data_IF_185599814935
#
_entry.id   IF_185599814935
#
_cell.length_a   1.000
_cell.length_b   1.000
_cell.length_c   1.000
_cell.angle_alpha   90.00
_cell.angle_beta   90.00
_cell.angle_gamma   90.00
#
_symmetry.space_group_name_H-M   'P 1'
#
loop_
_entity.id
_entity.type
_entity.pdbx_description
1 polymer ?
#
# COMPACT_ATOMS: atom_id res chain seq x y z
N UNK A 1 54.76 -27.23 -15.61
CA UNK A 1 54.06 -27.61 -16.91
C UNK A 1 53.24 -26.75 -17.23
N UNK A 2 53.15 -25.73 -17.86
CA UNK A 2 52.03 -24.87 -18.71
C UNK A 2 51.30 -25.22 -18.94
N UNK A 3 50.29 -24.36 -18.64
CA UNK A 3 48.78 -23.81 -19.89
C UNK A 3 48.26 -25.14 -21.13
N UNK A 4 47.07 -25.59 -20.13
CA UNK A 4 46.13 -25.94 -21.11
C UNK A 4 45.03 -26.20 -19.99
N UNK A 5 43.83 -25.79 -19.74
CA UNK A 5 42.42 -26.07 -20.56
C UNK A 5 41.59 -24.63 -20.20
N UNK A 6 42.32 -23.91 -20.97
CA UNK A 6 41.14 -22.66 -21.34
C UNK A 6 40.11 -23.61 -22.22
N UNK A 7 39.06 -24.08 -21.83
CA UNK A 7 37.61 -23.91 -22.15
C UNK A 7 37.12 -25.11 -21.33
N UNK A 8 35.24 -24.22 -21.09
CA UNK A 8 34.57 -25.01 -20.22
C UNK A 8 34.38 -24.35 -19.06
N UNK A 9 34.24 -23.19 -18.94
CA UNK A 9 32.68 -23.05 -18.80
C UNK A 9 31.39 -23.19 -19.53
N UNK A 10 30.39 -24.00 -19.45
CA UNK A 10 29.16 -23.20 -18.79
C UNK A 10 28.12 -24.28 -18.19
N UNK A 11 28.26 -24.53 -16.69
CA UNK A 11 27.17 -25.23 -16.68
C UNK A 11 26.91 -24.71 -14.84
N UNK A 12 26.64 -23.41 -14.44
CA UNK A 12 26.32 -23.29 -12.71
C UNK A 12 25.12 -22.28 -13.35
N UNK A 13 24.23 -22.88 -14.07
CA UNK A 13 22.89 -21.84 -14.13
C UNK A 13 21.84 -22.59 -13.89
N UNK A 14 21.91 -23.46 -12.78
CA UNK A 14 20.61 -23.92 -12.23
C UNK A 14 20.50 -24.01 -10.96
N UNK A 15 20.80 -23.34 -9.87
CA UNK A 15 20.46 -22.82 -8.35
C UNK A 15 20.55 -22.04 -8.43
N UNK A 16 19.51 -20.98 -9.33
CA UNK A 16 18.69 -19.80 -8.19
C UNK A 16 17.46 -19.96 -7.21
N UNK A 17 17.74 -20.25 -6.16
CA UNK A 17 16.35 -19.39 -5.56
C UNK A 17 15.13 -20.80 -5.48
N UNK A 18 15.62 -21.76 -4.18
CA UNK A 18 14.76 -22.15 -3.59
C UNK A 18 13.49 -21.12 -2.52
N UNK A 19 12.33 -21.11 -3.38
CA UNK A 19 11.06 -20.56 -2.73
C UNK A 19 11.29 -21.04 -1.69
N UNK A 20 11.50 -20.26 -0.46
CA UNK A 20 11.19 -20.87 1.26
C UNK A 20 10.04 -20.76 1.05
N UNK A 21 9.59 -21.84 1.60
CA UNK A 21 7.66 -22.05 2.12
C UNK A 21 7.25 -20.82 3.16
N UNK A 22 6.91 -20.19 2.69
CA UNK A 22 6.50 -18.28 3.57
C UNK A 22 6.04 -19.42 4.76
N UNK A 23 6.11 -18.49 5.90
CA UNK A 23 5.65 -19.17 7.35
C UNK A 23 4.27 -18.18 6.88
N UNK A 24 3.69 -19.21 7.52
CA UNK A 24 2.22 -18.71 7.53
C UNK A 24 2.29 -17.20 8.19
N UNK A 25 2.24 -16.11 7.33
CA UNK A 25 1.73 -14.70 7.73
C UNK A 25 0.48 -14.97 8.02
N UNK A 26 0.29 -14.20 9.33
CA UNK A 26 -1.33 -14.32 9.93
C UNK A 26 -1.99 -13.50 8.69
N UNK A 27 -3.05 -14.16 8.03
CA UNK A 27 -3.68 -13.60 7.26
C UNK A 27 -4.30 -12.43 8.01
N UNK A 28 -4.26 -11.02 7.91
CA UNK A 28 -5.40 -10.51 8.00
C UNK A 28 -6.90 -11.03 7.82
N UNK A 29 -7.46 -11.01 9.13
CA UNK A 29 -8.86 -11.13 8.54
C UNK A 29 -9.70 -10.38 7.82
N UNK A 30 -9.98 -11.10 6.46
CA UNK A 30 -10.56 -10.14 5.54
C UNK A 30 -11.15 -9.45 5.44
N UNK A 31 -12.23 -9.21 6.85
CA UNK A 31 -12.68 -7.75 7.01
C UNK A 31 -11.74 -6.56 7.61
N UNK A 32 -10.55 -7.21 8.33
CA UNK A 32 -9.73 -5.80 8.47
C UNK A 32 -9.18 -5.17 7.53
N UNK A 33 -8.99 -5.90 6.31
CA UNK A 33 -8.19 -5.45 5.16
C UNK A 33 -9.23 -4.64 4.19
N UNK A 34 -10.84 -5.20 4.23
CA UNK A 34 -11.76 -4.37 3.28
C UNK A 34 -11.99 -3.64 3.98
N UNK A 35 -11.40 -3.02 5.46
CA UNK A 35 -12.29 -1.71 5.99
C UNK A 35 -11.46 -0.33 5.58
N UNK A 36 -10.29 -1.11 5.38
CA UNK A 36 -8.99 0.04 4.25
C UNK A 36 -9.52 0.22 2.94
N UNK A 37 -9.67 -0.84 2.10
CA UNK A 37 -10.22 -0.54 1.08
C UNK A 37 -11.80 0.24 1.26
N UNK A 38 -12.28 -0.07 1.99
CA UNK A 38 -13.97 1.14 2.10
C UNK A 38 -13.23 2.44 2.66
N UNK A 39 -12.61 2.72 3.54
CA UNK A 39 -12.28 3.73 3.75
C UNK A 39 -11.54 4.52 2.56
N UNK A 40 -10.79 4.29 1.75
CA UNK A 40 -10.10 4.56 0.62
C UNK A 40 -10.78 5.12 -0.10
N UNK A 41 -12.06 4.20 -0.95
CA UNK A 41 -13.03 4.94 -1.65
C UNK A 41 -13.36 5.86 -0.83
N UNK A 42 -14.08 5.98 0.53
CA UNK A 42 -14.74 7.68 0.70
C UNK A 42 -13.88 8.62 1.12
N UNK A 43 -12.60 8.13 1.39
CA UNK A 43 -11.30 8.91 1.15
C UNK A 43 -11.66 9.75 -0.36
N UNK A 44 -11.36 8.97 -1.32
CA UNK A 44 -11.76 9.34 -2.66
C UNK A 44 -13.17 9.66 -3.33
N UNK A 45 -13.62 9.73 -2.70
CA UNK A 45 -15.31 10.46 -2.39
C UNK A 45 -15.08 12.03 -2.14
N UNK A 46 -14.60 11.63 -0.79
CA UNK A 46 -14.29 13.36 0.18
C UNK A 46 -13.28 13.91 -1.12
N UNK A 47 -12.24 13.66 -1.47
CA UNK A 47 -10.99 14.50 -2.15
C UNK A 47 -11.80 15.28 -3.03
N UNK A 48 -12.78 15.01 -4.46
CA UNK A 48 -13.14 15.60 -4.91
C UNK A 48 -13.82 16.68 -4.21
N UNK A 49 -13.33 18.69 -4.31
CA UNK A 49 -13.74 19.13 -3.74
C UNK A 49 -15.12 19.38 -4.26
N UNK A 50 -15.85 20.46 -3.57
CA UNK A 50 -17.13 21.08 -4.20
C UNK A 50 -16.49 22.35 -5.28
N UNK A 51 -17.35 22.88 -6.74
CA UNK A 51 -17.29 23.63 -7.74
C UNK A 51 -17.53 24.63 -6.93
N UNK A 52 -16.53 25.97 -7.08
CA UNK A 52 -16.35 27.52 -7.39
C UNK A 52 -16.08 27.78 -8.74
N UNK A 53 -17.88 28.64 -9.30
CA UNK A 53 -17.26 29.04 -10.62
C UNK A 53 -17.26 27.91 -11.47
N UNK A 54 -17.64 26.82 -11.38
CA UNK A 54 -17.51 25.60 -12.06
C UNK A 54 -16.21 25.17 -11.73
N UNK A 55 -15.31 25.54 -11.53
CA UNK A 55 -14.05 24.52 -11.18
C UNK A 55 -13.78 24.15 -9.70
N UNK A 56 -12.52 23.53 -9.32
CA UNK A 56 -12.50 22.40 -7.95
C UNK A 56 -12.26 23.71 -6.70
N UNK A 57 -12.94 23.88 -5.99
CA UNK A 57 -12.49 24.95 -4.96
C UNK A 57 -11.97 24.47 -3.65
N UNK A 58 -10.67 25.28 -4.04
CA UNK A 58 -9.79 25.26 -3.25
C UNK A 58 -9.05 26.05 -2.24
N UNK A 59 -10.40 26.94 -1.84
CA UNK A 59 -10.04 27.86 -1.14
C UNK A 59 -10.02 27.54 0.70
N UNK A 60 -9.22 28.55 1.33
CA UNK A 60 -9.00 28.27 2.77
C UNK A 60 -10.62 28.35 3.22
N UNK A 61 -11.61 28.89 2.88
CA UNK A 61 -12.81 28.55 3.46
C UNK A 61 -13.37 27.25 3.54
N UNK A 62 -13.41 26.60 2.33
CA UNK A 62 -13.87 25.34 1.72
C UNK A 62 -13.04 24.32 2.73
N UNK A 63 -11.53 24.42 2.87
CA UNK A 63 -10.79 23.57 3.74
C UNK A 63 -11.21 23.54 5.21
N UNK A 64 -11.25 24.80 5.75
CA UNK A 64 -11.77 24.87 6.93
C UNK A 64 -13.23 23.95 7.17
N UNK A 65 -13.53 24.43 6.71
CA UNK A 65 -15.46 23.69 6.36
C UNK A 65 -15.33 21.97 5.90
N UNK A 66 -14.34 21.65 5.60
CA UNK A 66 -14.26 20.15 5.18
C UNK A 66 -13.43 19.64 6.19
N UNK A 67 -12.41 20.24 6.79
CA UNK A 67 -11.35 19.85 8.22
C UNK A 67 -12.23 18.98 8.88
N UNK A 68 -13.14 18.87 9.55
CA UNK A 68 -13.97 17.86 10.49
C UNK A 68 -14.12 16.79 9.73
N UNK A 69 -14.48 16.32 8.53
CA UNK A 69 -14.77 15.62 7.70
C UNK A 69 -13.54 14.46 7.66
N UNK A 70 -12.53 15.59 6.76
CA UNK A 70 -11.01 14.91 6.83
C UNK A 70 -10.44 14.05 7.91
N UNK A 71 -10.65 14.88 9.30
CA UNK A 71 -10.09 14.44 10.43
C UNK A 71 -10.92 13.04 11.25
N UNK A 72 -12.26 13.19 10.92
CA UNK A 72 -12.60 11.72 11.32
C UNK A 72 -12.16 10.69 9.84
N UNK A 73 -11.91 10.80 8.66
CA UNK A 73 -11.13 9.90 7.59
C UNK A 73 -10.10 9.06 8.11
N UNK A 74 -9.01 10.78 8.57
CA UNK A 74 -7.78 10.75 9.30
C UNK A 74 -7.93 9.70 10.66
N UNK A 75 -9.21 9.83 11.67
CA UNK A 75 -8.72 8.94 12.36
C UNK A 75 -9.80 7.42 12.50
N UNK A 76 -10.11 7.17 11.08
CA UNK A 76 -10.34 5.57 10.87
C UNK A 76 -9.43 5.03 10.34
N UNK A 77 -8.45 5.86 9.50
CA UNK A 77 -7.52 5.20 8.78
C UNK A 77 -6.34 5.01 10.14
N UNK A 78 -5.88 5.47 11.44
CA UNK A 78 -4.99 5.73 12.33
C UNK A 78 -5.91 4.38 13.28
N UNK A 79 -6.80 3.51 13.55
CA UNK A 79 -7.55 3.12 14.11
C UNK A 79 -6.73 1.60 13.85
N UNK A 80 -7.21 1.54 12.13
CA UNK A 80 -6.91 0.20 12.03
C UNK A 80 -5.08 0.04 11.90
N UNK A 81 -5.46 -1.35 12.78
CA UNK A 81 -3.84 -2.08 13.03
C UNK A 81 -3.53 -2.84 11.99
N UNK A 82 -2.67 -2.60 10.94
CA UNK A 82 -2.13 -2.89 10.09
C UNK A 82 -1.04 -3.99 10.24
N UNK A 83 -0.19 -4.45 11.28
CA UNK A 83 0.62 -4.98 11.91
C UNK A 83 1.34 -6.15 11.63
N UNK A 84 -0.28 -6.57 11.54
CA UNK A 84 -0.38 -8.55 11.65
C UNK A 84 -0.13 -8.81 9.87
N UNK A 85 -0.24 -7.69 9.22
CA UNK A 85 -0.54 -7.89 7.41
C UNK A 85 0.51 -8.06 6.67
N UNK A 86 0.07 -8.79 5.84
CA UNK A 86 1.04 -9.14 4.86
C UNK A 86 2.19 -7.47 3.94
N UNK A 87 3.11 -7.27 3.58
CA UNK A 87 4.19 -6.35 3.43
C UNK A 87 3.28 -5.75 2.68
N UNK A 88 2.63 -5.98 1.31
CA UNK A 88 2.15 -5.27 0.36
C UNK A 88 0.92 -4.54 0.85
N UNK A 89 -0.07 -4.94 2.20
CA UNK A 89 -1.05 -5.02 1.89
C UNK A 89 -0.59 -3.48 3.66
N UNK A 90 0.13 -3.87 4.23
CA UNK A 90 0.87 -2.83 4.93
C UNK A 90 1.13 -1.28 3.78
N UNK A 91 1.57 -1.44 2.93
CA UNK A 91 2.11 -0.34 1.87
C UNK A 91 0.92 0.20 1.84
N UNK A 92 0.06 -0.95 1.32
CA UNK A 92 -1.68 -0.23 0.77
C UNK A 92 -1.86 0.92 1.94
N UNK A 93 -1.73 0.59 3.28
CA UNK A 93 -2.47 1.50 4.63
C UNK A 93 -1.55 2.85 4.59
N UNK A 94 0.04 2.57 4.00
CA UNK A 94 0.97 3.84 4.01
C UNK A 94 0.81 4.70 2.80
N UNK A 95 0.02 4.59 2.05
CA UNK A 95 -0.29 5.26 0.52
C UNK A 95 -1.57 5.95 1.20
N UNK A 96 -2.66 5.35 1.41
CA UNK A 96 -4.19 5.38 1.85
C UNK A 96 -3.86 7.42 2.88
#
# INVERSE_FOLDING_TARGET
MYLRFLLLMPVYLILGCQSTPNGQTPVASSSAYDDLVTLFHEWRAFEKPPLLDGAPDYTEATFVKRRPAFEQLQKRLQAIDYSSWSVPQQVDWYIV
#
